data_IF_316157753010
#
_entry.id   IF_316157753010
#
_cell.length_a   1.000
_cell.length_b   1.000
_cell.length_c   1.000
_cell.angle_alpha   90.00
_cell.angle_beta   90.00
_cell.angle_gamma   90.00
#
_symmetry.space_group_name_H-M   'P 1'
#
loop_
_entity.id
_entity.type
_entity.pdbx_description
1 polymer ?
#
# COMPACT_ATOMS: atom_id res chain seq x y z
N UNK A 1 -24.65 -36.56 -4.59
CA UNK A 1 -24.22 -36.59 -3.36
C UNK A 1 -22.91 -37.79 -3.47
N UNK A 2 -21.71 -36.81 -3.12
CA UNK A 2 -20.42 -37.52 -3.09
C UNK A 2 -19.90 -37.30 -4.65
N UNK A 3 -18.97 -36.23 -4.76
CA UNK A 3 -17.70 -35.90 -5.35
C UNK A 3 -16.54 -34.69 -4.85
N UNK A 4 -16.82 -34.98 -3.34
CA UNK A 4 -15.99 -33.97 -2.18
C UNK A 4 -14.64 -34.44 -2.47
N UNK A 5 -14.09 -35.99 -3.00
CA UNK A 5 -13.02 -36.33 -2.85
C UNK A 5 -12.17 -36.96 -4.53
N UNK A 6 -13.00 -35.60 -5.03
CA UNK A 6 -11.95 -35.31 -6.37
C UNK A 6 -10.66 -34.49 -6.29
N UNK A 7 -9.41 -34.56 -6.51
CA UNK A 7 -8.73 -33.80 -5.83
C UNK A 7 -8.91 -32.54 -5.43
N UNK A 8 -8.45 -32.09 -4.04
CA UNK A 8 -8.85 -30.57 -4.18
C UNK A 8 -8.08 -29.48 -4.75
N UNK A 9 -7.20 -30.05 -5.44
CA UNK A 9 -6.19 -29.51 -6.56
C UNK A 9 -7.23 -29.04 -7.75
N UNK A 10 -8.14 -29.61 -8.16
CA UNK A 10 -9.03 -29.32 -9.31
C UNK A 10 -9.73 -28.27 -8.82
N UNK A 11 -10.11 -27.75 -8.17
CA UNK A 11 -10.73 -26.84 -7.72
C UNK A 11 -10.18 -25.56 -7.36
N UNK A 12 -10.13 -24.13 -8.14
CA UNK A 12 -9.51 -23.30 -7.91
C UNK A 12 -10.14 -22.35 -6.31
N UNK A 13 -11.45 -22.88 -6.34
CA UNK A 13 -12.37 -22.16 -4.92
C UNK A 13 -11.84 -22.75 -4.33
N UNK A 14 -11.75 -24.31 -4.33
CA UNK A 14 -11.00 -25.24 -2.47
C UNK A 14 -9.99 -24.52 -2.36
N UNK A 15 -9.06 -24.51 -3.45
CA UNK A 15 -7.54 -24.17 -3.30
C UNK A 15 -7.86 -22.86 -2.28
N UNK A 16 -8.37 -21.75 -2.84
CA UNK A 16 -8.15 -20.62 -2.17
C UNK A 16 -9.17 -20.45 -0.92
N UNK A 17 -9.92 -20.97 -0.51
CA UNK A 17 -9.95 -20.94 0.77
C UNK A 17 -9.34 -21.88 1.60
N UNK A 18 -8.55 -22.89 1.07
CA UNK A 18 -8.07 -23.62 1.80
C UNK A 18 -6.55 -22.33 2.78
N UNK A 19 -5.95 -21.69 1.41
CA UNK A 19 -4.90 -20.86 1.19
C UNK A 19 -5.60 -20.08 2.31
N UNK A 20 -6.58 -19.07 2.25
CA UNK A 20 -6.82 -17.92 2.97
C UNK A 20 -7.10 -18.55 4.60
N UNK A 21 -7.63 -19.73 4.99
CA UNK A 21 -7.91 -20.37 6.03
C UNK A 21 -6.89 -20.71 6.75
N UNK A 22 -5.55 -21.43 6.20
CA UNK A 22 -4.32 -21.89 6.77
C UNK A 22 -3.79 -20.53 6.83
N UNK A 23 -3.50 -19.04 6.01
CA UNK A 23 -2.97 -17.89 5.96
C UNK A 23 -3.73 -17.03 7.34
N UNK A 24 -4.95 -17.31 7.62
CA UNK A 24 -5.55 -16.93 8.91
C UNK A 24 -5.68 -17.01 9.94
N UNK A 25 -5.18 -18.20 9.95
CA UNK A 25 -4.43 -19.27 10.85
C UNK A 25 -3.31 -18.94 11.69
N UNK A 26 -2.27 -19.10 10.43
CA UNK A 26 -0.98 -18.90 11.18
C UNK A 26 -0.93 -17.25 11.57
N UNK A 27 -1.40 -16.42 10.81
CA UNK A 27 -1.24 -15.08 10.98
C UNK A 27 -1.70 -14.94 12.65
N UNK A 28 -2.82 -15.10 13.21
CA UNK A 28 -3.53 -15.47 14.53
C UNK A 28 -2.22 -15.97 15.26
N UNK A 29 -1.88 -16.79 15.00
CA UNK A 29 -0.78 -17.78 16.14
C UNK A 29 0.24 -17.19 16.11
N UNK A 30 0.76 -16.09 15.21
CA UNK A 30 2.31 -15.89 15.21
C UNK A 30 2.09 -14.36 15.84
N UNK A 31 0.61 -13.78 15.18
CA UNK A 31 0.46 -12.88 16.19
C UNK A 31 0.13 -12.58 17.63
N UNK A 32 -0.83 -13.63 18.25
CA UNK A 32 -0.75 -14.36 19.74
C UNK A 32 0.58 -14.71 19.61
N UNK A 33 1.46 -15.07 19.67
CA UNK A 33 2.79 -15.39 20.13
C UNK A 33 3.71 -14.18 20.42
N UNK A 34 3.54 -13.38 19.25
CA UNK A 34 4.61 -12.11 19.24
C UNK A 34 4.12 -10.99 20.19
N UNK A 35 2.35 -10.53 20.37
CA UNK A 35 2.20 -10.15 21.72
C UNK A 35 2.45 -10.36 22.86
N UNK A 36 3.04 -11.67 23.51
CA UNK A 36 3.93 -12.06 24.44
C UNK A 36 5.25 -11.35 24.50
N UNK A 37 5.69 -10.70 23.45
CA UNK A 37 7.39 -9.95 23.81
C UNK A 37 6.88 -8.63 23.06
N UNK A 38 5.47 -8.19 23.26
CA UNK A 38 5.14 -6.71 22.80
C UNK A 38 4.92 -6.41 21.73
N UNK A 39 5.19 -7.34 20.76
CA UNK A 39 5.01 -7.13 19.16
C UNK A 39 3.71 -7.13 18.31
N UNK A 40 2.88 -5.66 17.89
CA UNK A 40 2.38 -5.19 17.04
C UNK A 40 1.75 -6.08 15.93
N UNK A 41 0.38 -6.82 15.94
CA UNK A 41 -0.35 -7.68 15.34
C UNK A 41 0.58 -7.58 13.58
N UNK A 42 0.64 -6.93 13.15
CA UNK A 42 1.39 -6.78 11.56
C UNK A 42 2.67 -7.21 11.21
N UNK A 43 3.45 -7.00 12.55
CA UNK A 43 5.08 -8.07 12.45
C UNK A 43 3.89 -9.96 12.15
N UNK A 44 3.65 -10.12 13.05
CA UNK A 44 3.27 -11.63 13.33
C UNK A 44 2.68 -12.17 11.75
N UNK A 45 1.78 -10.94 11.23
CA UNK A 45 1.38 -11.20 9.40
C UNK A 45 2.39 -11.16 8.47
N UNK A 46 3.50 -10.08 8.59
CA UNK A 46 4.65 -9.66 7.66
C UNK A 46 5.59 -11.52 7.71
N UNK A 47 5.94 -11.82 9.06
CA UNK A 47 6.74 -12.98 9.63
C UNK A 47 5.75 -14.38 8.88
N UNK A 48 4.46 -14.46 8.76
CA UNK A 48 3.74 -15.35 7.96
C UNK A 48 3.55 -15.33 7.01
N UNK A 49 4.16 -14.46 5.86
CA UNK A 49 4.00 -13.99 4.48
C UNK A 49 5.61 -14.66 4.61
N UNK A 50 6.80 -14.27 5.02
CA UNK A 50 7.95 -15.13 4.92
C UNK A 50 7.86 -16.03 4.32
N UNK A 51 7.25 -17.00 5.55
CA UNK A 51 6.94 -18.12 6.17
C UNK A 51 6.18 -18.93 5.12
N UNK A 52 5.23 -18.36 4.28
CA UNK A 52 4.41 -19.02 3.36
C UNK A 52 4.82 -18.52 2.06
N UNK A 53 6.27 -17.54 1.78
CA UNK A 53 6.89 -17.03 0.74
C UNK A 53 7.80 -18.14 0.20
N UNK A 54 8.45 -17.79 -1.36
CA UNK A 54 9.65 -18.53 -1.39
C UNK A 54 10.86 -18.75 -0.40
N UNK A 55 10.94 -17.74 0.77
CA UNK A 55 12.57 -17.90 1.33
C UNK A 55 12.14 -18.41 2.43
N UNK A 56 11.25 -19.40 2.79
CA UNK A 56 11.01 -20.61 3.91
C UNK A 56 10.35 -21.59 3.15
N UNK A 57 9.56 -21.99 2.82
CA UNK A 57 8.80 -23.27 2.83
C UNK A 57 8.92 -23.49 1.32
N UNK A 58 9.47 -22.52 0.66
CA UNK A 58 9.58 -22.39 -1.07
C UNK A 58 10.69 -23.58 -1.59
N UNK A 59 11.56 -23.20 -0.14
CA UNK A 59 12.75 -24.39 -0.74
C UNK A 59 12.68 -26.07 -0.24
N UNK A 60 11.42 -25.81 0.45
CA UNK A 60 10.55 -27.35 0.59
C UNK A 60 9.81 -28.08 -0.84
N UNK A 61 10.68 -28.87 -1.64
CA UNK A 61 10.16 -29.45 -2.79
C UNK A 61 8.93 -30.15 -2.59
N UNK A 62 7.94 -29.59 -3.95
CA UNK A 62 6.47 -29.67 -4.18
C UNK A 62 5.72 -28.95 -3.39
N UNK A 63 5.95 -28.22 -1.84
CA UNK A 63 5.30 -27.29 -1.21
C UNK A 63 4.52 -26.43 -1.47
N UNK A 64 5.15 -25.61 -2.19
CA UNK A 64 4.50 -24.28 -3.43
C UNK A 64 3.43 -24.91 -4.24
N UNK A 65 3.81 -25.70 -5.21
CA UNK A 65 2.99 -26.32 -6.11
C UNK A 65 2.25 -27.32 -5.33
N UNK A 66 1.93 -28.01 -4.22
CA UNK A 66 0.76 -28.22 -3.46
C UNK A 66 -0.12 -27.32 -2.80
N UNK A 67 0.54 -26.44 -2.61
CA UNK A 67 -0.61 -25.58 -1.27
C UNK A 67 -1.23 -24.20 -2.04
N UNK A 68 0.46 -23.51 -3.00
CA UNK A 68 0.34 -22.62 -3.83
C UNK A 68 0.29 -22.62 -5.46
N UNK A 69 -0.74 -23.64 -6.10
CA UNK A 69 -0.61 -23.51 -7.18
C UNK A 69 -1.17 -21.89 -7.97
N UNK A 70 -0.62 -22.10 -9.18
CA UNK A 70 -0.71 -21.19 -9.94
C UNK A 70 -2.04 -20.58 -10.48
N UNK A 71 -2.99 -21.18 -10.63
CA UNK A 71 -4.05 -21.30 -10.94
C UNK A 71 -5.33 -20.40 -9.70
N UNK A 72 -4.57 -21.08 -8.44
CA UNK A 72 -5.33 -20.31 -7.48
C UNK A 72 -4.88 -19.25 -7.01
N UNK A 73 -3.23 -18.91 -6.79
CA UNK A 73 -2.43 -17.59 -6.76
C UNK A 73 -3.19 -16.60 -7.38
N UNK A 74 -3.27 -16.31 -8.36
CA UNK A 74 -3.66 -15.59 -9.23
C UNK A 74 -4.75 -14.90 -8.36
N UNK A 75 -5.96 -15.82 -8.26
CA UNK A 75 -7.60 -15.61 -7.72
C UNK A 75 -7.01 -15.17 -6.01
N UNK A 76 -5.87 -15.36 -5.50
CA UNK A 76 -5.51 -15.17 -4.38
C UNK A 76 -5.33 -13.65 -4.29
N UNK A 77 -4.04 -13.10 -5.31
CA UNK A 77 -3.50 -12.02 -5.75
C UNK A 77 -4.82 -10.77 -5.93
N UNK A 78 -5.88 -11.47 -6.89
CA UNK A 78 -6.99 -10.55 -6.91
C UNK A 78 -7.54 -10.18 -5.58
N UNK A 79 -7.62 -10.90 -4.64
CA UNK A 79 -8.82 -10.93 -3.57
C UNK A 79 -7.53 -9.88 -2.40
N UNK A 80 -6.14 -10.22 -2.74
CA UNK A 80 -5.40 -9.56 -1.67
C UNK A 80 -5.21 -8.18 -2.45
N UNK A 81 -5.19 -7.58 -3.83
CA UNK A 81 -5.20 -6.25 -3.58
C UNK A 81 -6.70 -5.42 -4.11
N UNK A 82 -7.37 -5.98 -3.55
CA UNK A 82 -9.05 -5.73 -3.82
C UNK A 82 -9.00 -5.78 -1.74
N UNK A 83 -8.02 -6.44 -0.91
CA UNK A 83 -8.38 -5.78 0.09
C UNK A 83 -7.55 -5.03 0.41
N UNK A 84 -6.19 -4.73 -0.25
CA UNK A 84 -5.68 -3.56 0.42
C UNK A 84 -6.00 -2.51 -0.22
N UNK A 85 -6.59 -2.06 -1.47
CA UNK A 85 -7.44 -0.67 -1.91
C UNK A 85 -8.31 -0.71 -1.11
N UNK A 86 -9.29 -1.55 -0.08
CA UNK A 86 -10.20 -1.49 0.70
C UNK A 86 -9.73 -0.73 1.94
N UNK A 87 -8.51 -1.54 2.31
CA UNK A 87 -8.10 -0.81 3.80
C UNK A 87 -7.06 0.33 3.69
N UNK A 88 -6.57 0.51 2.32
CA UNK A 88 -6.43 2.39 2.14
C UNK A 88 -7.68 3.14 2.49
N UNK A 89 -8.85 2.74 1.29
CA UNK A 89 -9.67 3.64 2.01
C UNK A 89 -10.39 3.65 3.42
N UNK A 90 -10.39 2.49 4.03
CA UNK A 90 -10.85 2.43 5.44
C UNK A 90 -9.80 3.77 6.28
N UNK A 91 -8.63 3.42 6.10
CA UNK A 91 -7.41 4.11 6.49
C UNK A 91 -7.70 5.64 6.53
N UNK A 92 -8.40 5.94 5.06
CA UNK A 92 -8.06 6.82 4.86
C UNK A 92 -8.97 8.13 5.25
N UNK A 93 -10.35 6.98 5.36
CA UNK A 93 -11.60 7.71 5.57
C UNK A 93 -10.87 7.67 7.71
N UNK A 94 -10.59 6.75 8.15
CA UNK A 94 -9.78 7.19 9.55
C UNK A 94 -9.26 9.12 9.68
N UNK A 95 -8.57 9.29 8.62
CA UNK A 95 -7.78 10.20 8.88
C UNK A 95 -7.65 11.71 8.65
N UNK A 96 -8.44 12.33 9.83
CA UNK A 96 -8.04 14.06 10.23
C UNK A 96 -7.21 14.93 9.07
N UNK A 97 -7.75 14.86 8.02
CA UNK A 97 -6.83 16.03 7.13
C UNK A 97 -6.93 17.51 7.88
N UNK A 98 -7.80 17.99 8.39
CA UNK A 98 -7.85 19.56 8.96
C UNK A 98 -6.65 19.24 10.27
N UNK A 99 -6.63 18.25 10.65
CA UNK A 99 -5.11 18.37 12.00
C UNK A 99 -3.84 18.19 11.18
N UNK A 100 -3.54 17.31 10.08
CA UNK A 100 -2.09 17.69 9.27
C UNK A 100 -2.40 18.97 8.42
N UNK A 101 -3.30 19.47 7.90
CA UNK A 101 -3.57 20.77 7.38
C UNK A 101 -3.04 21.90 8.54
N UNK A 102 -3.29 21.93 9.82
CA UNK A 102 -3.10 22.91 10.79
C UNK A 102 -1.65 22.92 10.89
N UNK A 103 -0.85 21.14 10.94
CA UNK A 103 0.35 21.17 11.77
C UNK A 103 1.85 21.22 10.31
N UNK A 104 1.19 21.66 8.99
CA UNK A 104 2.07 21.24 7.67
C UNK A 104 3.06 22.13 8.04
N UNK A 105 3.36 23.42 9.04
CA UNK A 105 4.55 23.95 8.95
C UNK A 105 5.67 23.92 9.53
N UNK A 106 5.16 22.60 11.16
CA UNK A 106 6.01 21.86 11.80
C UNK A 106 6.33 20.64 10.67
N UNK A 107 5.49 20.09 10.19
CA UNK A 107 5.57 18.81 9.30
C UNK A 107 7.03 18.51 7.94
N UNK A 108 6.66 19.79 7.35
CA UNK A 108 7.23 19.58 6.23
C UNK A 108 8.74 20.38 6.77
N UNK A 109 9.57 20.88 7.08
CA UNK A 109 10.61 20.87 7.72
C UNK A 109 11.35 19.40 8.29
N UNK A 110 10.61 18.81 9.19
CA UNK A 110 10.72 17.55 9.39
C UNK A 110 10.94 16.69 8.94
N UNK A 111 9.93 16.63 8.05
CA UNK A 111 9.93 15.49 6.38
C UNK A 111 11.10 15.84 5.42
N UNK A 112 11.27 17.12 5.28
CA UNK A 112 12.66 17.36 4.77
C UNK A 112 13.73 16.77 5.38
N UNK A 113 13.88 17.02 6.76
CA UNK A 113 15.29 16.46 7.08
C UNK A 113 14.96 14.92 6.97
N UNK A 114 14.03 14.23 7.68
CA UNK A 114 13.89 13.34 7.70
C UNK A 114 13.88 11.93 6.25
N UNK A 115 13.68 12.63 5.30
CA UNK A 115 13.90 11.90 4.20
C UNK A 115 15.88 12.26 3.41
N UNK A 116 15.84 13.70 3.67
CA UNK A 116 17.43 14.06 2.70
C UNK A 116 18.55 13.32 3.34
N UNK A 117 18.62 12.54 4.86
CA UNK A 117 19.74 11.81 5.42
C UNK A 117 19.60 10.28 5.16
N UNK A 118 18.50 9.77 5.02
CA UNK A 118 18.44 8.17 4.28
C UNK A 118 18.24 7.95 3.29
N UNK A 119 17.89 9.17 2.98
CA UNK A 119 18.13 9.17 0.47
C UNK A 119 19.50 9.14 0.30
N UNK A 120 20.15 10.30 1.05
CA UNK A 120 21.68 10.55 0.91
C UNK A 120 22.02 9.21 1.61
N UNK A 121 22.28 8.64 2.45
CA UNK A 121 22.84 7.23 2.66
C UNK A 121 21.99 6.12 1.62
N UNK A 122 21.12 6.11 1.24
CA UNK A 122 20.79 5.09 0.07
C UNK A 122 21.13 5.13 -1.62
N UNK A 123 21.55 6.67 -1.52
CA UNK A 123 22.33 6.94 -2.70
C UNK A 123 23.60 6.46 -2.81
N UNK A 124 24.53 7.13 -1.72
CA UNK A 124 26.14 5.98 -1.27
C UNK A 124 25.76 5.01 -1.37
N UNK A 125 24.65 4.42 -0.56
CA UNK A 125 25.00 2.74 -1.32
C UNK A 125 24.51 2.27 -2.48
N UNK A 126 23.85 3.00 -3.02
CA UNK A 126 22.99 2.56 -5.18
C UNK A 126 24.84 2.88 -5.25
N UNK A 127 25.67 3.69 -4.88
CA UNK A 127 26.21 4.22 -6.19
C UNK A 127 27.24 3.03 -6.11
N UNK A 128 27.46 2.79 -4.42
CA UNK A 128 28.67 1.71 -4.08
C UNK A 128 28.04 0.29 -4.70
N UNK A 129 27.15 -0.07 -5.00
CA UNK A 129 26.71 -1.40 -5.35
C UNK A 129 26.69 -1.40 -7.18
N UNK A 130 26.04 -0.50 -7.30
CA UNK A 130 26.03 -0.37 -8.65
C UNK A 130 27.37 -0.45 -9.21
N UNK A 131 28.75 -0.11 -8.73
CA UNK A 131 29.96 0.16 -9.14
C UNK A 131 30.72 -1.33 -8.68
N UNK A 132 30.24 -1.92 -7.89
CA UNK A 132 30.63 -3.59 -7.46
C UNK A 132 30.00 -4.36 -8.25
N UNK A 133 28.93 -4.18 -9.21
CA UNK A 133 28.48 -5.58 -9.87
C UNK A 133 28.42 -5.01 -11.29
N UNK A 134 28.75 -4.97 -11.98
CA UNK A 134 29.05 -5.22 -13.92
C UNK A 134 27.98 -5.36 -14.28
N UNK A 135 26.83 -6.38 -13.98
CA UNK A 135 25.86 -6.95 -14.66
C UNK A 135 24.42 -6.49 -14.14
N UNK A 136 24.38 -5.00 -13.81
CA UNK A 136 23.15 -4.45 -13.88
C UNK A 136 22.85 -3.54 -15.15
N UNK A 137 21.93 -4.04 -15.87
CA UNK A 137 21.44 -3.63 -17.10
C UNK A 137 20.33 -2.62 -17.40
N UNK A 138 19.92 -1.83 -15.70
CA UNK A 138 19.28 -1.20 -15.67
C UNK A 138 19.77 0.15 -15.78
N UNK A 139 19.62 1.62 -16.26
CA UNK A 139 20.36 3.21 -15.90
C UNK A 139 20.32 3.00 -14.88
N UNK A 140 21.38 3.79 -14.72
CA UNK A 140 22.13 4.15 -13.08
C UNK A 140 21.47 5.06 -12.56
N UNK A 141 20.44 5.90 -13.04
CA UNK A 141 19.53 6.76 -12.55
C UNK A 141 18.41 6.12 -11.31
N UNK A 142 17.90 5.54 -12.76
CA UNK A 142 16.50 4.73 -12.10
C UNK A 142 16.80 3.61 -10.71
N UNK A 143 18.13 2.93 -11.52
CA UNK A 143 18.74 1.87 -9.59
C UNK A 143 18.48 3.09 -8.64
N UNK A 144 19.85 4.08 -8.91
CA UNK A 144 19.89 5.31 -7.70
C UNK A 144 18.43 5.59 -7.02
N UNK A 145 17.82 5.98 -7.65
CA UNK A 145 16.44 6.33 -7.73
C UNK A 145 15.41 5.01 -6.43
N UNK A 146 15.50 4.08 -7.12
CA UNK A 146 15.31 2.96 -6.66
C UNK A 146 15.16 2.53 -5.27
N UNK A 147 16.77 2.33 -5.39
CA UNK A 147 17.36 1.76 -3.53
C UNK A 147 17.00 3.03 -3.00
N UNK A 148 17.40 4.61 -3.34
CA UNK A 148 17.07 5.50 -2.37
C UNK A 148 15.84 5.60 -1.56
N UNK A 149 14.82 5.42 -2.82
CA UNK A 149 13.47 5.65 -1.83
C UNK A 149 13.07 4.44 -1.02
N UNK A 150 14.10 2.72 -1.43
CA UNK A 150 13.73 2.43 -0.30
C UNK A 150 14.27 2.12 1.20
N UNK A 151 14.82 3.78 1.53
CA UNK A 151 15.46 3.88 2.60
C UNK A 151 15.48 5.51 3.17
N UNK A 152 14.64 5.83 2.27
CA UNK A 152 14.48 7.12 2.55
C UNK A 152 12.60 7.58 3.26
N UNK A 153 11.87 7.00 3.11
CA UNK A 153 10.48 6.72 2.71
C UNK A 153 9.73 5.37 3.77
N UNK A 154 8.62 6.09 4.67
CA UNK A 154 8.21 4.86 5.34
C UNK A 154 6.78 4.56 5.07
N UNK A 155 6.35 3.29 4.90
CA UNK A 155 5.17 3.33 4.31
C UNK A 155 3.90 3.41 4.88
N UNK A 156 3.75 4.52 4.93
CA UNK A 156 1.81 4.78 5.51
C UNK A 156 1.36 4.13 6.48
N UNK A 157 0.92 2.96 5.34
CA UNK A 157 -0.39 2.51 5.70
C UNK A 157 0.12 1.28 6.98
N UNK A 158 1.26 0.86 7.02
CA UNK A 158 1.57 -0.35 7.72
C UNK A 158 1.99 0.62 9.26
N UNK A 159 2.29 2.39 8.86
CA UNK A 159 2.97 3.24 10.18
C UNK A 159 1.58 3.31 11.07
N UNK A 160 0.22 4.00 9.80
CA UNK A 160 -1.02 4.23 10.38
C UNK A 160 -1.90 2.40 11.58
N UNK A 161 -1.60 1.88 11.08
CA UNK A 161 -1.83 0.30 11.48
C UNK A 161 -1.19 -0.01 12.87
N UNK A 162 -0.04 0.80 12.80
CA UNK A 162 1.16 0.71 14.11
C UNK A 162 0.75 1.23 15.38
N UNK A 163 0.45 2.81 14.60
CA UNK A 163 -0.27 3.48 15.71
C UNK A 163 -1.55 3.54 16.75
N UNK A 164 -2.25 2.93 15.54
CA UNK A 164 -3.80 2.38 16.13
C UNK A 164 -3.37 1.10 17.03
N UNK A 165 -2.73 0.42 16.50
CA UNK A 165 -2.46 -0.93 17.46
C UNK A 165 -2.27 -0.50 18.89
N UNK A 166 -1.32 0.46 18.75
CA UNK A 166 -0.66 1.01 20.09
C UNK A 166 -2.11 2.09 20.75
N UNK A 167 -2.73 2.23 19.96
CA UNK A 167 -3.79 3.50 20.70
C UNK A 167 -3.06 5.45 20.68
N UNK A 168 -2.03 5.30 19.64
CA UNK A 168 -1.52 6.39 19.53
C UNK A 168 -2.06 7.50 18.28
N UNK A 169 -3.29 6.80 17.86
CA UNK A 169 -3.64 7.76 16.20
C UNK A 169 -3.79 9.22 16.53
N UNK A 170 -4.80 9.39 17.75
CA UNK A 170 -5.46 10.79 18.28
C UNK A 170 -4.36 11.36 19.38
N UNK A 171 -2.98 10.86 19.98
CA UNK A 171 -2.39 11.78 20.44
C UNK A 171 -0.91 12.67 19.77
N UNK A 172 -1.13 13.77 19.85
CA UNK A 172 0.12 14.68 18.88
C UNK A 172 1.26 14.00 18.61
N UNK A 173 1.76 13.20 19.24
CA UNK A 173 2.83 12.78 18.35
C UNK A 173 1.79 11.58 17.18
N UNK A 174 1.31 10.98 17.59
CA UNK A 174 0.69 9.78 16.54
C UNK A 174 0.43 10.79 15.41
N UNK A 175 -0.57 11.79 15.29
CA UNK A 175 -1.03 12.98 14.52
C UNK A 175 0.24 13.39 13.37
N UNK A 176 1.27 14.24 13.97
CA UNK A 176 2.44 14.44 13.76
C UNK A 176 2.93 13.13 13.06
N UNK A 177 3.50 12.00 13.47
CA UNK A 177 3.79 11.31 12.98
C UNK A 177 2.88 10.41 11.45
N UNK A 178 1.49 10.75 11.41
CA UNK A 178 0.85 10.25 10.32
C UNK A 178 1.25 11.66 9.39
N UNK A 179 0.94 12.92 9.74
CA UNK A 179 1.29 13.73 9.04
C UNK A 179 2.38 13.78 8.13
N UNK A 180 3.83 13.64 8.57
CA UNK A 180 4.93 13.17 8.24
C UNK A 180 4.80 12.28 7.25
N UNK A 181 4.43 11.31 7.64
CA UNK A 181 4.10 9.89 6.71
C UNK A 181 3.51 10.24 5.14
N UNK A 182 2.22 11.33 5.75
CA UNK A 182 1.61 10.93 4.44
C UNK A 182 2.21 11.76 3.26
N UNK A 183 2.85 13.49 3.63
CA UNK A 183 3.74 14.05 3.01
C UNK A 183 4.95 12.97 2.14
N UNK A 184 5.36 12.06 3.22
CA UNK A 184 6.71 11.48 2.24
C UNK A 184 6.16 10.32 1.54
N UNK A 185 4.74 9.78 1.66
CA UNK A 185 4.03 8.53 0.40
C UNK A 185 3.86 9.80 -0.70
N UNK A 186 3.75 11.15 -0.66
CA UNK A 186 3.44 11.96 -1.90
C UNK A 186 4.65 11.66 -2.86
N UNK A 187 5.61 11.96 -1.83
CA UNK A 187 7.15 12.61 -2.99
C UNK A 187 7.80 10.75 -2.70
N UNK A 188 7.34 9.75 -1.96
CA UNK A 188 7.63 8.79 -2.57
C UNK A 188 7.74 8.08 -4.09
N UNK A 189 6.20 8.53 -4.58
CA UNK A 189 5.32 8.12 -5.63
C UNK A 189 5.79 8.87 -6.51
N UNK A 190 6.21 10.36 -6.51
CA UNK A 190 6.73 11.07 -7.38
C UNK A 190 7.96 10.75 -7.64
N UNK A 191 9.23 10.13 -6.50
CA UNK A 191 10.24 9.63 -7.17
C UNK A 191 10.20 8.23 -7.91
N UNK A 192 9.04 7.38 -7.48
CA UNK A 192 8.67 6.15 -8.23
C UNK A 192 8.81 6.58 -9.53
N UNK A 193 7.89 7.46 -9.91
CA UNK A 193 7.55 7.77 -11.25
C UNK A 193 8.76 8.13 -12.02
N UNK A 194 9.34 9.12 -11.44
CA UNK A 194 10.84 9.25 -12.14
C UNK A 194 11.67 8.22 -12.49
N UNK A 195 11.85 7.40 -11.40
CA UNK A 195 12.57 6.35 -11.46
C UNK A 195 12.30 5.24 -12.41
N UNK A 196 11.21 5.08 -12.89
CA UNK A 196 10.00 4.40 -13.50
C UNK A 196 10.58 4.97 -15.47
N UNK A 197 10.61 5.99 -15.35
CA UNK A 197 10.92 7.06 -16.45
C UNK A 197 12.68 6.64 -17.35
N UNK A 198 12.85 6.59 -16.47
CA UNK A 198 14.80 6.34 -16.14
C UNK A 198 15.44 4.70 -16.78
N UNK A 199 14.07 3.74 -15.95
CA UNK A 199 13.77 2.62 -15.99
C UNK A 199 14.66 1.65 -17.88
N UNK A 200 15.27 0.79 -17.87
CA UNK A 200 15.89 0.70 -19.22
C UNK A 200 14.16 0.03 -20.18
N UNK A 201 13.69 0.71 -20.93
CA UNK A 201 12.80 0.65 -21.58
C UNK A 201 11.63 1.48 -21.41
N UNK A 202 11.61 2.86 -20.45
CA UNK A 202 10.74 3.83 -20.63
C UNK A 202 11.80 5.10 -21.30
N UNK A 203 10.63 5.40 -21.75
CA UNK A 203 11.20 6.85 -22.45
C UNK A 203 10.65 8.07 -21.17
N UNK A 204 11.45 9.02 -21.52
CA UNK A 204 11.41 10.14 -20.48
C UNK A 204 10.10 11.07 -20.26
N UNK A 205 9.98 11.03 -21.48
CA UNK A 205 8.11 11.30 -22.12
C UNK A 205 7.09 10.24 -21.18
N UNK A 206 7.81 8.69 -21.48
CA UNK A 206 6.09 8.36 -21.06
C UNK A 206 5.98 8.37 -19.09
N UNK A 207 7.53 8.99 -18.40
CA UNK A 207 8.10 9.13 -17.33
C UNK A 207 6.80 10.43 -16.96
N UNK A 208 7.39 11.83 -17.66
CA UNK A 208 6.56 12.61 -17.98
C UNK A 208 4.62 12.88 -18.25
N UNK A 209 4.44 11.54 -18.54
CA UNK A 209 3.14 11.62 -19.25
C UNK A 209 2.57 10.92 -17.97
N UNK A 210 2.85 9.97 -17.02
CA UNK A 210 2.35 9.55 -15.81
C UNK A 210 2.08 10.60 -14.50
N UNK A 211 3.45 11.26 -14.62
CA UNK A 211 3.47 12.11 -13.87
C UNK A 211 2.15 13.42 -13.60
N UNK A 212 1.99 13.41 -15.11
CA UNK A 212 1.06 14.65 -15.48
C UNK A 212 -0.54 14.26 -15.35
N UNK A 213 -0.74 12.88 -15.34
CA UNK A 213 -1.57 12.23 -15.41
C UNK A 213 -2.30 11.93 -14.20
N UNK A 214 -1.19 11.73 -13.04
CA UNK A 214 -1.20 11.79 -11.96
C UNK A 214 -1.53 13.07 -11.16
N UNK A 215 -1.11 14.17 -11.48
CA UNK A 215 -1.40 15.58 -10.89
C UNK A 215 -2.87 15.32 -11.44
N UNK A 216 -3.28 15.39 -13.09
CA UNK A 216 -4.34 15.56 -13.55
C UNK A 216 -5.23 15.40 -12.59
N UNK A 217 -5.56 13.73 -12.51
CA UNK A 217 -6.34 12.98 -11.27
C UNK A 217 -6.40 13.60 -10.35
N UNK A 218 -5.35 14.25 -9.27
CA UNK A 218 -5.27 14.75 -7.91
C UNK A 218 -6.34 15.71 -7.83
N UNK A 219 -5.94 17.04 -9.11
CA UNK A 219 -6.75 18.27 -9.47
C UNK A 219 -8.30 18.09 -9.77
N UNK A 220 -8.68 16.80 -10.29
CA UNK A 220 -9.85 16.43 -10.77
C UNK A 220 -10.78 15.94 -9.66
N UNK A 221 -9.81 15.17 -8.79
CA UNK A 221 -10.66 14.96 -7.43
C UNK A 221 -10.82 16.28 -5.99
N UNK A 222 -9.95 16.72 -6.28
CA UNK A 222 -9.65 18.31 -5.86
C UNK A 222 -10.65 19.11 -5.46
N UNK A 223 -10.55 19.64 -6.99
CA UNK A 223 -11.71 20.25 -7.70
C UNK A 223 -12.87 20.00 -8.24
N UNK A 224 -13.11 18.96 -8.79
CA UNK A 224 -14.57 18.54 -9.21
C UNK A 224 -15.15 17.37 -8.10
N UNK A 225 -14.54 17.12 -7.68
CA UNK A 225 -15.30 15.52 -6.98
C UNK A 225 -15.27 16.24 -5.58
N UNK A 226 -14.57 16.65 -5.14
CA UNK A 226 -14.60 16.96 -3.16
C UNK A 226 -15.90 17.77 -3.01
N UNK A 227 -15.94 19.20 -4.03
CA UNK A 227 -17.11 19.95 -3.88
C UNK A 227 -18.24 19.23 -4.63
N UNK A 228 -18.72 18.40 -5.29
CA UNK A 228 -19.80 17.55 -5.58
C UNK A 228 -19.91 16.72 -4.11
N UNK A 229 -19.47 16.32 -3.33
CA UNK A 229 -19.77 15.79 -2.40
C UNK A 229 -19.67 16.45 -0.91
N UNK A 230 -19.59 17.77 -0.90
CA UNK A 230 -19.83 18.75 -0.21
C UNK A 230 -21.16 19.33 -0.83
N UNK A 231 -21.45 19.75 -1.41
CA UNK A 231 -22.60 19.95 -2.03
C UNK A 231 -24.18 18.80 -1.87
N UNK A 232 -23.28 17.82 -2.27
CA UNK A 232 -23.98 16.02 -2.12
C UNK A 232 -24.72 16.16 -0.68
N UNK A 233 -23.32 16.45 0.01
CA UNK A 233 -23.89 16.32 1.43
C UNK A 233 -24.76 17.47 2.38
N UNK A 234 -24.33 19.02 1.85
CA UNK A 234 -25.42 19.97 2.21
C UNK A 234 -26.74 19.42 1.60
N UNK A 235 -26.71 18.97 0.71
CA UNK A 235 -28.58 18.75 -0.04
C UNK A 235 -29.06 17.57 0.49
N UNK A 236 -28.90 17.08 1.15
CA UNK A 236 -29.01 15.52 1.65
C UNK A 236 -29.55 15.90 3.17
N UNK A 237 -28.72 16.83 3.91
CA UNK A 237 -28.85 17.32 5.40
C UNK A 237 -30.03 18.06 5.60
N UNK A 238 -30.63 18.66 4.84
CA UNK A 238 -31.90 19.44 4.78
C UNK A 238 -32.74 18.40 4.52
N UNK A 239 -32.42 17.03 4.31
CA UNK A 239 -34.06 16.35 3.62
C UNK A 239 -33.99 15.21 4.93
N UNK A 240 -33.75 15.19 5.94
CA UNK A 240 -34.12 14.23 7.10
C UNK A 240 -33.80 12.66 7.09
N UNK A 241 -33.46 12.35 5.56
CA UNK A 241 -33.16 11.17 5.35
C UNK A 241 -31.74 10.12 5.68
N UNK A 242 -31.77 9.29 5.46
CA UNK A 242 -30.49 8.21 5.58
C UNK A 242 -29.21 8.56 5.14
N UNK A 243 -28.70 9.92 5.23
CA UNK A 243 -28.02 10.75 4.59
C UNK A 243 -26.43 9.88 3.97
N UNK A 244 -26.13 9.13 5.41
CA UNK A 244 -24.80 8.58 5.45
C UNK A 244 -24.72 7.11 4.36
N UNK A 245 -26.11 6.36 3.70
CA UNK A 245 -25.40 5.09 3.21
C UNK A 245 -25.51 5.73 1.58
N UNK A 246 -26.24 6.56 1.10
CA UNK A 246 -25.58 7.53 -0.19
C UNK A 246 -24.50 8.00 -0.39
N UNK A 247 -23.96 9.20 0.64
CA UNK A 247 -22.41 9.51 -0.03
C UNK A 247 -21.53 8.11 0.56
N UNK A 248 -21.53 7.15 1.32
CA UNK A 248 -20.50 5.93 1.63
C UNK A 248 -20.89 5.14 0.11
N UNK A 249 -21.86 4.98 -0.20
CA UNK A 249 -21.88 4.43 -1.80
C UNK A 249 -21.76 4.84 -2.96
N UNK A 250 -21.61 6.41 -2.49
CA UNK A 250 -21.08 7.37 -3.97
C UNK A 250 -19.06 7.26 -3.70
N UNK A 251 -18.83 7.45 -2.18
CA UNK A 251 -17.29 7.14 -1.65
C UNK A 251 -16.96 5.78 -2.80
N UNK A 252 -17.77 4.88 -2.68
CA UNK A 252 -17.48 3.72 -2.50
C UNK A 252 -17.50 3.21 -4.15
N UNK A 253 -17.85 3.67 -5.22
CA UNK A 253 -18.32 3.79 -6.54
C UNK A 253 -16.99 4.73 -6.83
N UNK A 254 -16.31 5.41 -6.38
CA UNK A 254 -15.58 6.29 -6.94
C UNK A 254 -14.19 5.87 -6.69
N UNK A 255 -13.96 4.84 -5.48
CA UNK A 255 -13.41 4.46 -5.35
C UNK A 255 -12.95 3.08 -6.35
N UNK A 256 -13.82 2.45 -6.80
CA UNK A 256 -13.99 1.64 -7.69
C UNK A 256 -13.58 2.19 -8.91
N UNK A 257 -14.23 3.53 -9.64
CA UNK A 257 -13.89 3.68 -10.67
C UNK A 257 -11.76 4.59 -10.84
N UNK A 258 -12.30 4.99 -9.71
CA UNK A 258 -10.29 5.26 -9.30
C UNK A 258 -9.47 3.90 -9.28
N UNK A 259 -9.88 3.32 -9.14
CA UNK A 259 -9.04 1.69 -8.50
C UNK A 259 -8.51 1.22 -10.65
N UNK A 260 -10.14 1.62 -11.22
CA UNK A 260 -10.14 0.97 -12.46
C UNK A 260 -9.30 1.78 -13.30
N UNK A 261 -9.55 3.35 -13.29
CA UNK A 261 -8.59 3.88 -14.19
C UNK A 261 -7.64 3.95 -14.16
N UNK A 262 -6.19 3.49 -12.50
CA UNK A 262 -5.24 3.29 -12.80
C UNK A 262 -4.59 1.95 -12.93
N UNK A 263 -5.52 1.06 -12.93
CA UNK A 263 -5.13 -0.21 -13.66
C UNK A 263 -4.62 -0.26 -15.45
N UNK A 264 -5.75 0.41 -15.78
CA UNK A 264 -6.15 0.61 -17.02
C UNK A 264 -5.20 1.93 -18.10
N UNK A 265 -4.46 2.84 -17.18
CA UNK A 265 -3.61 3.34 -17.42
C UNK A 265 -2.22 3.41 -17.21
#
# INVERSE_FOLDING_TARGET
MVTLFENPHESPLAMFLLQVFITLIVCKILAKLLSFIRQPQVIGQIIAGIIFGPSILGYAKGWTEAIWPTSSLKIFQLIANLGLIFFMFFLGLELDLQQIKANWKVTIPVACVSIIFPVGIGCAVALWFYQMNEGIETSKTAFILFIASGFGFSAFPVLATLLNSMNLLSEPIGVQTISLAAVEDIVVWVVLAVASAFSSGGSALQGLYTLLLTLAFILIMFIVIRPIFGWAHGYYLRRENDCNVYIVVGCFLLLLIASFTTEVM
#
